data_IF_230590604039
#
_entry.id   IF_230590604039
#
_cell.length_a   1.000
_cell.length_b   1.000
_cell.length_c   1.000
_cell.angle_alpha   90.00
_cell.angle_beta   90.00
_cell.angle_gamma   90.00
#
_symmetry.space_group_name_H-M   'P 1'
#
loop_
_entity.id
_entity.type
_entity.pdbx_description
1 polymer ?
#
# COMPACT_ATOMS: atom_id res chain seq x y z
N UNK A 1 -0.01 -15.31 -26.46
CA UNK A 1 -0.75 -14.05 -26.57
C UNK A 1 0.02 -12.99 -25.32
N UNK A 2 0.88 -12.21 -25.86
CA UNK A 2 1.18 -11.45 -24.47
C UNK A 2 -0.22 -10.73 -24.05
N UNK A 3 0.17 -11.02 -22.48
CA UNK A 3 -1.07 -10.64 -21.39
C UNK A 3 -0.14 -9.32 -21.15
N UNK A 4 0.00 -8.10 -20.69
CA UNK A 4 0.38 -6.71 -19.72
C UNK A 4 -0.41 -7.48 -18.47
N UNK A 5 0.38 -7.61 -17.46
CA UNK A 5 0.67 -7.87 -15.91
C UNK A 5 -0.38 -6.76 -14.74
N UNK A 6 -0.24 -6.04 -15.36
CA UNK A 6 -1.05 -4.91 -14.73
C UNK A 6 -2.61 -5.18 -15.56
N UNK A 7 -2.66 -5.42 -16.77
CA UNK A 7 -4.08 -5.63 -16.70
C UNK A 7 -4.79 -6.75 -16.23
N UNK A 8 -3.83 -8.08 -16.12
CA UNK A 8 -3.97 -9.19 -15.29
C UNK A 8 -4.78 -8.82 -13.86
N UNK A 9 -3.85 -7.85 -13.40
CA UNK A 9 -4.77 -7.86 -11.82
C UNK A 9 -5.83 -6.48 -12.01
N UNK A 10 -6.23 -5.76 -13.00
CA UNK A 10 -6.83 -4.70 -13.69
C UNK A 10 -8.57 -5.51 -13.59
N UNK A 11 -8.34 -6.61 -14.42
CA UNK A 11 -9.34 -7.17 -15.19
C UNK A 11 -9.33 -8.92 -14.04
N UNK A 12 -8.89 -9.47 -13.71
CA UNK A 12 -9.03 -10.17 -12.34
C UNK A 12 -10.26 -10.29 -11.61
N UNK A 13 -10.12 -9.06 -11.03
CA UNK A 13 -11.74 -8.82 -9.90
C UNK A 13 -12.88 -9.09 -10.81
N UNK A 14 -13.14 -8.67 -12.21
CA UNK A 14 -14.45 -9.04 -12.85
C UNK A 14 -14.61 -10.92 -13.10
N UNK A 15 -13.83 -11.98 -12.99
CA UNK A 15 -13.77 -12.90 -12.62
C UNK A 15 -14.31 -13.17 -11.30
N UNK A 16 -14.30 -12.73 -10.22
CA UNK A 16 -14.57 -12.78 -9.00
C UNK A 16 -16.05 -12.45 -8.77
N UNK A 17 -16.57 -11.31 -9.56
CA UNK A 17 -17.89 -10.86 -9.88
C UNK A 17 -18.07 -10.60 -11.07
N UNK A 18 -18.92 -10.75 -11.62
CA UNK A 18 -19.66 -10.62 -12.84
C UNK A 18 -20.28 -9.27 -12.56
N UNK A 19 -20.51 -8.79 -12.28
CA UNK A 19 -21.64 -7.12 -11.87
C UNK A 19 -20.90 -6.48 -11.52
N UNK A 20 -18.87 -6.29 -11.59
CA UNK A 20 -18.39 -5.28 -11.39
C UNK A 20 -18.53 -4.58 -13.08
N UNK A 21 -18.76 -3.03 -12.61
CA UNK A 21 -18.93 -2.15 -14.34
C UNK A 21 -18.28 -1.28 -14.07
N UNK A 22 -17.69 -0.79 -15.33
CA UNK A 22 -16.87 0.41 -15.64
C UNK A 22 -17.61 1.58 -15.18
N UNK A 23 -16.83 2.13 -14.90
CA UNK A 23 -15.73 2.47 -14.72
C UNK A 23 -15.47 2.83 -13.30
N UNK A 24 -14.19 1.93 -12.77
CA UNK A 24 -14.02 1.57 -11.39
C UNK A 24 -13.02 1.80 -11.15
N UNK A 25 -12.32 2.23 -9.60
CA UNK A 25 -11.26 2.68 -9.27
C UNK A 25 -10.52 1.34 -8.78
N UNK A 26 -8.60 1.05 -9.05
CA UNK A 26 -8.34 0.20 -8.94
C UNK A 26 -6.79 0.57 -8.06
N UNK A 27 -6.96 -0.08 -6.69
CA UNK A 27 -5.81 0.18 -5.89
C UNK A 27 -4.97 -1.04 -6.02
N UNK A 28 -3.86 -0.71 -6.16
CA UNK A 28 -3.05 -1.88 -6.77
C UNK A 28 -1.97 -1.97 -5.66
N UNK A 29 -1.56 -2.84 -5.37
CA UNK A 29 -0.66 -3.16 -3.10
C UNK A 29 0.11 -4.18 -3.92
N UNK A 30 1.36 -4.21 -4.83
CA UNK A 30 2.30 -5.27 -4.31
C UNK A 30 3.22 -5.17 -3.87
N UNK A 31 4.08 -6.40 -4.03
CA UNK A 31 5.91 -6.27 -4.34
C UNK A 31 6.27 -5.02 -5.14
N UNK A 32 6.25 -5.27 -6.14
CA UNK A 32 6.70 -4.52 -7.04
C UNK A 32 5.93 -3.20 -7.76
N UNK A 33 4.55 -2.71 -7.67
CA UNK A 33 3.66 -1.95 -7.60
C UNK A 33 2.92 -1.41 -6.67
N UNK A 34 2.63 -0.10 -6.61
CA UNK A 34 2.03 1.06 -5.76
C UNK A 34 1.59 1.75 -6.68
N UNK A 35 -0.17 1.29 -7.04
CA UNK A 35 -0.78 3.00 -7.94
C UNK A 35 -2.21 2.41 -7.93
N UNK A 36 -2.80 3.74 -7.92
CA UNK A 36 -4.30 3.84 -8.90
C UNK A 36 -4.33 4.06 -9.47
N UNK A 37 -5.18 3.12 -10.38
CA UNK A 37 -6.03 3.73 -11.70
C UNK A 37 -7.22 3.72 -11.73
N UNK A 38 -7.83 4.87 -12.50
CA UNK A 38 -9.26 4.37 -13.13
C UNK A 38 -9.49 3.38 -14.66
N UNK A 39 -10.08 2.19 -14.29
CA UNK A 39 -10.36 1.56 -15.41
C UNK A 39 -11.61 2.14 -15.75
N UNK A 40 -11.57 2.21 -17.13
CA UNK A 40 -12.59 2.46 -17.85
C UNK A 40 -13.27 1.89 -19.20
N UNK A 41 -12.50 0.64 -19.22
CA UNK A 41 -12.78 -0.65 -19.74
C UNK A 41 -11.74 -1.21 -20.19
N UNK A 42 -11.38 -2.52 -20.98
CA UNK A 42 -10.60 -3.36 -21.23
C UNK A 42 -9.69 -2.79 -22.43
N UNK A 43 -8.56 -2.63 -21.79
CA UNK A 43 -7.66 -1.70 -22.48
C UNK A 43 -7.50 -0.52 -21.99
N UNK A 44 -8.07 0.19 -21.26
CA UNK A 44 -8.64 1.84 -20.97
C UNK A 44 -8.61 1.94 -19.75
N UNK A 45 -7.07 2.44 -19.52
CA UNK A 45 -6.58 2.95 -18.07
C UNK A 45 -6.36 4.03 -17.71
N UNK A 46 -6.52 4.77 -16.82
CA UNK A 46 -6.08 5.85 -16.61
C UNK A 46 -5.34 6.15 -15.43
N UNK A 47 -4.11 6.21 -15.03
CA UNK A 47 -3.28 6.06 -14.04
C UNK A 47 -3.15 7.91 -13.67
N UNK A 48 -3.78 7.48 -11.89
CA UNK A 48 -4.36 8.61 -11.09
C UNK A 48 -2.96 8.88 -10.01
N UNK A 49 -2.30 7.95 -9.73
CA UNK A 49 -1.25 7.84 -8.73
C UNK A 49 -0.52 6.44 -9.47
N UNK A 50 0.97 7.05 -9.10
CA UNK A 50 1.94 5.93 -8.66
C UNK A 50 3.42 6.08 -7.50
N UNK A 51 3.93 4.94 -7.04
CA UNK A 51 5.09 5.27 -6.40
C UNK A 51 6.25 5.78 -7.03
N UNK A 52 7.05 6.65 -6.38
CA UNK A 52 8.00 7.55 -7.13
C UNK A 52 9.39 7.01 -6.57
N UNK A 53 9.41 6.14 -5.43
CA UNK A 53 9.99 5.16 -5.13
C UNK A 53 9.92 3.01 -4.96
N UNK A 54 10.25 3.54 -3.80
CA UNK A 54 9.89 1.38 -3.24
C UNK A 54 7.69 1.65 -3.81
N UNK A 55 8.10 -0.22 -4.02
CA UNK A 55 6.66 -0.04 -3.69
C UNK A 55 6.37 -0.58 -2.57
N UNK A 56 5.07 -0.51 -1.71
CA UNK A 56 4.22 -0.63 -0.97
C UNK A 56 4.83 -2.07 -0.08
N UNK A 57 4.79 -3.31 -0.58
CA UNK A 57 5.29 -4.48 -0.49
C UNK A 57 6.87 -4.61 -0.59
N UNK A 58 7.06 -4.00 -1.23
CA UNK A 58 9.09 -4.17 -1.28
C UNK A 58 9.63 -3.13 0.16
N UNK A 59 8.42 -2.32 0.76
CA UNK A 59 8.63 -1.40 1.97
C UNK A 59 8.44 -2.13 3.15
N UNK A 60 7.39 -3.46 2.81
CA UNK A 60 7.08 -4.10 4.25
C UNK A 60 8.56 -5.34 4.52
N UNK A 61 8.71 -5.89 2.85
CA UNK A 61 10.45 -6.92 2.94
C UNK A 61 11.36 -5.78 3.21
N UNK A 62 11.72 -4.71 3.07
CA UNK A 62 12.72 -4.11 3.61
C UNK A 62 12.90 -3.88 4.99
N UNK A 63 11.57 -3.68 5.72
CA UNK A 63 11.23 -3.29 6.85
C UNK A 63 11.34 -4.71 7.87
N UNK A 64 10.82 -5.83 7.33
CA UNK A 64 10.82 -7.78 7.99
C UNK A 64 12.51 -7.36 7.87
N UNK A 65 13.57 -6.67 7.31
CA UNK A 65 14.62 -7.30 6.18
C UNK A 65 15.42 -6.75 8.24
N UNK A 66 15.05 -5.42 8.22
CA UNK A 66 15.90 -4.54 9.19
C UNK A 66 15.27 -5.11 10.47
N UNK A 67 14.12 -5.69 10.74
CA UNK A 67 13.37 -6.52 12.25
C UNK A 67 14.25 -7.76 11.94
N UNK A 68 14.91 -8.39 11.41
CA UNK A 68 16.11 -9.60 11.29
C UNK A 68 14.12 -10.79 11.30
N UNK A 69 13.47 -10.20 10.39
CA UNK A 69 11.99 -10.98 10.66
C UNK A 69 12.18 -12.20 9.10
N UNK A 70 13.08 -12.17 8.08
CA UNK A 70 13.02 -12.87 7.31
C UNK A 70 11.81 -12.41 5.97
N UNK A 71 12.03 -13.40 5.21
CA UNK A 71 10.80 -13.09 3.91
C UNK A 71 9.88 -14.57 4.01
N UNK A 72 8.83 -14.42 3.79
CA UNK A 72 7.66 -13.04 3.07
C UNK A 72 7.74 -11.73 4.19
N UNK A 73 8.22 -10.36 3.84
CA UNK A 73 8.08 -10.47 4.91
C UNK A 73 6.99 -9.32 5.55
N UNK A 74 5.93 -8.85 4.84
CA UNK A 74 4.17 -8.37 4.84
C UNK A 74 3.76 -9.04 5.70
N UNK A 75 3.52 -10.60 5.75
CA UNK A 75 2.77 -11.67 6.68
C UNK A 75 3.60 -11.26 8.22
N UNK A 76 5.00 -11.38 8.21
CA UNK A 76 5.64 -11.04 9.65
C UNK A 76 5.62 -10.41 9.86
N UNK A 77 5.81 -8.80 9.10
CA UNK A 77 5.62 -7.61 10.03
C UNK A 77 4.17 -7.31 10.44
N UNK A 78 3.24 -7.77 9.81
CA UNK A 78 1.76 -7.18 10.22
C UNK A 78 1.63 -8.57 11.46
N UNK A 79 2.28 -9.51 11.28
CA UNK A 79 2.09 -10.50 12.30
C UNK A 79 2.59 -9.83 13.67
N UNK A 80 4.09 -9.39 13.45
CA UNK A 80 4.70 -8.51 15.08
C UNK A 80 3.78 -7.03 15.09
N UNK A 81 3.31 -6.39 14.22
CA UNK A 81 2.84 -5.13 14.36
C UNK A 81 1.31 -5.47 15.43
N UNK A 82 0.99 -6.99 15.60
CA UNK A 82 -0.26 -6.94 16.19
C UNK A 82 -0.17 -7.22 17.69
N UNK A 83 1.20 -7.04 18.27
CA UNK A 83 1.72 -6.96 19.74
C UNK A 83 2.02 -5.66 20.04
N UNK A 84 2.30 -4.55 18.83
CA UNK A 84 3.06 -3.73 19.25
C UNK A 84 2.02 -2.26 19.03
N UNK A 85 2.21 -1.16 19.82
CA UNK A 85 2.13 0.14 19.68
C UNK A 85 1.87 1.01 18.35
N UNK A 86 0.95 1.37 17.64
CA UNK A 86 0.78 2.12 16.34
C UNK A 86 1.44 3.56 16.88
N UNK A 87 1.84 3.72 17.83
CA UNK A 87 1.98 5.44 18.10
C UNK A 87 3.49 5.50 18.74
N UNK A 88 3.92 4.64 18.99
CA UNK A 88 4.99 4.47 20.00
C UNK A 88 6.28 4.76 19.35
N UNK A 89 6.10 4.51 17.81
CA UNK A 89 7.82 5.32 16.77
C UNK A 89 6.74 6.89 15.94
N UNK A 90 7.47 7.38 16.39
CA UNK A 90 7.04 8.87 15.46
C UNK A 90 7.82 8.52 13.77
N UNK A 91 7.55 7.96 13.11
CA UNK A 91 7.99 7.81 11.77
C UNK A 91 7.20 8.70 10.50
N UNK A 92 7.72 9.12 9.72
CA UNK A 92 7.33 9.98 8.27
C UNK A 92 6.16 9.62 7.93
N UNK A 93 5.47 10.54 7.06
CA UNK A 93 4.09 10.06 6.34
C UNK A 93 4.59 10.61 4.91
N UNK A 94 5.66 9.84 4.15
CA UNK A 94 6.31 10.73 3.08
C UNK A 94 4.48 11.47 2.19
N UNK A 95 4.75 12.55 1.89
CA UNK A 95 3.66 13.38 1.00
C UNK A 95 2.69 12.96 1.33
N UNK A 96 2.17 13.09 3.04
CA UNK A 96 1.20 13.45 3.76
C UNK A 96 0.51 14.34 3.33
N UNK A 97 -0.39 15.06 2.89
CA UNK A 97 -1.07 16.52 2.40
C UNK A 97 -0.61 16.85 1.59
N UNK A 98 0.50 16.05 0.69
CA UNK A 98 0.64 17.21 -0.12
C UNK A 98 0.16 16.89 -1.38
N UNK A 99 0.10 18.10 -2.52
CA UNK A 99 -0.95 17.89 -3.51
C UNK A 99 -0.37 16.93 -4.51
N UNK A 100 1.16 16.42 -4.83
CA UNK A 100 1.34 15.76 -5.46
C UNK A 100 0.60 14.10 -5.66
N UNK A 101 0.49 13.79 -6.65
CA UNK A 101 -0.61 12.60 -6.42
C UNK A 101 0.08 11.01 -6.00
N UNK A 102 1.24 11.08 -5.80
CA UNK A 102 2.46 10.07 -6.11
C UNK A 102 2.44 9.69 -4.51
N UNK A 103 3.12 8.44 -4.60
CA UNK A 103 3.13 7.47 -3.19
C UNK A 103 4.68 7.88 -3.33
N UNK A 104 5.07 7.64 -1.96
CA UNK A 104 6.93 7.25 -1.68
C UNK A 104 6.66 6.66 -0.18
N UNK A 105 7.66 5.60 -0.41
CA UNK A 105 8.20 5.02 1.11
C UNK A 105 9.69 4.72 1.58
N UNK A 106 10.57 5.26 0.42
CA UNK A 106 11.89 5.09 0.62
C UNK A 106 12.37 5.45 2.13
N UNK A 107 11.51 6.93 2.16
CA UNK A 107 11.95 7.33 3.78
C UNK A 107 11.29 6.91 5.32
N UNK A 108 10.24 5.80 4.89
CA UNK A 108 9.71 5.00 5.81
C UNK A 108 11.05 4.15 6.80
N UNK A 109 11.83 3.26 5.11
CA UNK A 109 12.65 2.04 5.76
C UNK A 109 13.88 3.17 6.56
N UNK A 110 14.71 4.25 5.96
CA UNK A 110 15.52 4.86 6.62
C UNK A 110 15.31 5.24 8.26
N UNK A 111 13.78 5.80 8.46
CA UNK A 111 13.10 5.90 9.17
C UNK A 111 13.30 4.79 10.73
N UNK A 112 12.32 3.47 10.55
CA UNK A 112 12.77 2.29 10.89
C UNK A 112 14.18 1.91 10.83
N UNK A 113 14.96 2.21 10.39
CA UNK A 113 16.48 1.75 10.49
C UNK A 113 17.54 2.53 11.55
N UNK A 114 16.72 4.00 11.83
CA UNK A 114 16.91 4.89 13.01
C UNK A 114 16.40 4.12 14.19
N UNK A 115 14.84 3.82 14.13
CA UNK A 115 14.57 3.06 14.99
C UNK A 115 14.66 2.20 16.13
N UNK A 116 15.03 1.41 14.86
CA UNK A 116 15.68 -0.15 15.38
C UNK A 116 17.15 0.10 16.13
N UNK A 117 18.37 1.00 15.51
CA UNK A 117 19.44 1.25 16.12
C UNK A 117 19.80 2.21 17.24
N UNK A 118 18.39 2.81 17.42
CA UNK A 118 18.47 3.68 18.70
C UNK A 118 18.42 2.75 19.99
N UNK A 119 17.76 1.57 19.84
CA UNK A 119 17.44 0.39 20.95
C UNK A 119 16.59 0.86 21.92
N UNK A 120 15.51 2.27 21.29
CA UNK A 120 14.43 2.68 22.31
C UNK A 120 13.19 2.15 22.37
N UNK A 121 13.17 1.31 21.31
CA UNK A 121 11.86 0.87 20.80
C UNK A 121 11.79 -0.57 20.97
N UNK A 122 10.76 -0.78 21.25
CA UNK A 122 10.51 -2.76 21.10
C UNK A 122 10.36 -3.12 19.12
N UNK A 123 10.70 -4.17 18.96
CA UNK A 123 10.38 -4.42 17.56
C UNK A 123 8.79 -4.40 16.76
N UNK A 124 8.13 -4.97 17.75
CA UNK A 124 6.95 -4.76 17.64
C UNK A 124 6.19 -3.45 17.64
N UNK A 125 6.62 -2.56 18.58
CA UNK A 125 5.96 -1.27 18.04
C UNK A 125 6.79 -0.54 16.91
N UNK A 126 7.42 -1.05 16.42
CA UNK A 126 8.42 -0.41 15.25
C UNK A 126 7.77 -0.86 14.31
N UNK A 127 7.01 -2.12 14.05
CA UNK A 127 6.65 -2.67 13.04
C UNK A 127 4.88 -2.07 13.38
N UNK A 128 4.21 -1.96 14.09
CA UNK A 128 3.12 -1.41 14.35
C UNK A 128 3.16 -0.10 13.81
N UNK A 129 3.89 1.14 14.19
CA UNK A 129 4.49 2.08 14.18
C UNK A 129 4.40 2.55 12.29
N UNK A 130 5.19 1.35 12.00
CA UNK A 130 5.61 0.97 10.15
C UNK A 130 4.72 0.82 9.49
N UNK A 131 3.47 0.13 10.04
CA UNK A 131 2.40 -0.33 9.30
C UNK A 131 1.21 0.56 9.31
N UNK A 132 1.04 1.11 10.69
CA UNK A 132 0.31 2.73 10.67
C UNK A 132 0.38 3.12 9.61
N UNK A 133 1.85 4.40 9.46
CA UNK A 133 2.26 5.03 8.40
C UNK A 133 2.38 4.72 7.01
N UNK A 134 2.69 3.59 7.32
CA UNK A 134 2.18 3.20 5.38
C UNK A 134 1.06 3.46 4.94
N UNK A 135 -0.25 2.62 5.85
CA UNK A 135 -1.46 2.46 5.71
C UNK A 135 -2.04 4.15 5.67
N UNK A 136 -1.68 5.40 6.60
CA UNK A 136 -2.11 6.43 6.14
C UNK A 136 -1.81 6.84 5.40
N UNK A 137 -0.22 6.46 4.70
CA UNK A 137 0.03 7.63 3.28
C UNK A 137 -0.73 7.16 1.96
N UNK A 138 -0.84 5.39 2.42
CA UNK A 138 -2.09 4.78 1.28
C UNK A 138 -3.57 5.75 1.03
N UNK A 139 -4.07 5.83 2.50
CA UNK A 139 -5.54 5.92 2.81
C UNK A 139 -5.80 7.58 1.93
N UNK A 140 -4.60 8.38 2.39
CA UNK A 140 -4.59 10.13 1.91
C UNK A 140 -4.14 10.17 0.59
N UNK A 141 -3.54 9.41 -0.17
CA UNK A 141 -3.30 9.04 -1.66
C UNK A 141 -4.78 8.60 -2.70
N UNK A 142 -5.32 7.98 -1.76
CA UNK A 142 -6.46 7.36 -2.37
C UNK A 142 -7.60 8.08 -2.10
N UNK A 143 -7.69 8.57 -1.35
CA UNK A 143 -8.83 10.20 -0.90
C UNK A 143 -8.73 10.56 -2.43
N UNK A 144 -7.46 11.38 -2.00
CA UNK A 144 -7.11 12.56 -3.20
C UNK A 144 -7.21 12.16 -4.57
N UNK A 145 -7.23 10.81 -4.81
CA UNK A 145 -7.36 10.19 -6.28
C UNK A 145 -9.21 9.93 -6.74
N UNK A 146 -9.68 9.43 -5.39
CA UNK A 146 -11.20 9.85 -5.49
C UNK A 146 -11.53 10.60 -6.56
N UNK A 147 -11.47 11.93 -5.14
CA UNK A 147 -11.87 13.22 -5.26
C UNK A 147 -11.54 13.95 -6.95
N UNK A 148 -10.35 13.52 -7.70
CA UNK A 148 -10.69 13.82 -8.90
C UNK A 148 -10.71 12.87 -10.14
N UNK A 149 -10.79 11.78 -9.64
CA UNK A 149 -11.49 10.41 -10.97
C UNK A 149 -12.75 10.61 -11.19
N UNK A 150 -13.58 11.22 -10.53
CA UNK A 150 -15.19 11.45 -11.26
C UNK A 150 -15.58 10.17 -10.67
N UNK A 151 -16.96 10.01 -11.22
CA UNK A 151 -17.76 8.42 -10.67
C UNK A 151 -17.12 7.76 -10.65
N UNK A 152 -17.26 6.72 -9.81
CA UNK A 152 -16.50 5.44 -10.22
C UNK A 152 -17.55 4.03 -9.17
N UNK A 153 -17.92 3.49 -10.09
CA UNK A 153 -18.81 2.19 -9.57
C UNK A 153 -18.59 1.49 -8.31
N UNK A 154 -17.12 1.51 -8.10
CA UNK A 154 -16.09 0.60 -6.53
C UNK A 154 -15.13 0.88 -6.55
N UNK A 155 -14.50 0.35 -5.32
CA UNK A 155 -13.31 0.67 -5.55
C UNK A 155 -12.85 -0.91 -5.22
N UNK A 156 -11.83 -1.06 -6.23
CA UNK A 156 -11.08 -2.33 -6.28
C UNK A 156 -9.58 -2.65 -5.15
N UNK A 157 -9.17 -3.82 -4.49
CA UNK A 157 -8.02 -3.33 -3.90
C UNK A 157 -7.62 -4.61 -4.53
N UNK A 158 -6.27 -4.68 -5.38
CA UNK A 158 -5.45 -6.08 -5.66
C UNK A 158 -4.14 -5.73 -5.31
N UNK A 159 -3.16 -7.28 -5.66
CA UNK A 159 -1.68 -6.93 -4.81
C UNK A 159 -1.83 -7.92 -3.56
N UNK A 160 -0.39 -8.39 -3.36
CA UNK A 160 -0.01 -9.47 -1.82
C UNK A 160 -0.28 -8.60 -1.05
N UNK A 161 -0.65 -6.91 -1.00
CA UNK A 161 -0.11 -5.73 0.64
C UNK A 161 -2.27 -5.77 0.85
N UNK A 162 -2.74 -5.99 -0.42
CA UNK A 162 -4.18 -6.44 0.16
C UNK A 162 -4.48 -7.51 0.69
N UNK A 163 -3.71 -7.59 0.97
CA UNK A 163 -4.35 -9.55 2.33
C UNK A 163 -4.16 -8.78 3.54
N UNK A 164 -3.26 -7.69 3.63
CA UNK A 164 -3.33 -7.31 4.65
C UNK A 164 -4.37 -6.68 5.50
N UNK A 165 -4.44 -7.38 7.47
CA UNK A 165 -5.74 -6.83 8.01
C UNK A 165 -5.85 -5.75 8.17
N UNK A 166 -4.87 -4.87 8.62
CA UNK A 166 -5.06 -3.71 8.95
C UNK A 166 -5.16 -2.35 8.02
N UNK A 167 -5.08 -2.81 6.86
CA UNK A 167 -4.90 -2.40 5.42
C UNK A 167 -6.17 -2.04 4.82
N UNK A 168 -6.96 -3.62 5.32
CA UNK A 168 -8.30 -4.04 4.84
C UNK A 168 -8.97 -2.86 5.68
N UNK A 169 -9.12 -3.00 7.07
CA UNK A 169 -10.21 -2.45 7.95
C UNK A 169 -9.47 -1.22 7.68
N UNK A 170 -8.99 -0.43 7.26
CA UNK A 170 -8.81 1.42 6.79
C UNK A 170 -8.99 1.69 5.51
N UNK A 171 -9.45 0.91 4.74
CA UNK A 171 -10.43 0.85 3.62
C UNK A 171 -11.83 0.64 3.19
N UNK A 172 -11.91 -0.16 4.76
CA UNK A 172 -14.03 -0.21 4.98
C UNK A 172 -14.24 0.91 5.30
#
# INVERSE_FOLDING_TARGET
IAINHLEGHALSPRLADAGLRFPYALLLVSGGHCQILRVEGVGQYRRMAATIDDALGEAFDKTAKILGLGYPGGPKVERLACSGDARAVHLPRPLLGSSEPHFSFAGLKSAVMRARDSGQHRGEDIAASFQQAAIDCVIDRLQRALATMGEVTALVVAGGVAANQAMRGALE
#
